data_IF_283851522072
#
_entry.id   IF_283851522072
#
_cell.length_a   1.000
_cell.length_b   1.000
_cell.length_c   1.000
_cell.angle_alpha   90.00
_cell.angle_beta   90.00
_cell.angle_gamma   90.00
#
_symmetry.space_group_name_H-M   'P 1'
#
loop_
_entity.id
_entity.type
_entity.pdbx_description
1 polymer ?
#
# COMPACT_ATOMS: atom_id res chain seq x y z
N UNK A 1 -3.31 -0.27 39.78
CA UNK A 1 -4.51 0.55 39.63
C UNK A 1 -4.34 1.88 38.24
N UNK A 2 -4.74 1.16 37.07
CA UNK A 2 -5.44 2.21 36.39
C UNK A 2 -6.05 1.31 34.95
N UNK A 3 -7.02 1.07 35.13
CA UNK A 3 -8.14 0.30 34.19
C UNK A 3 -7.61 1.53 32.76
N UNK A 4 -7.09 1.12 31.89
CA UNK A 4 -7.89 1.44 30.13
C UNK A 4 -8.56 0.71 29.53
N UNK A 5 -10.07 0.63 29.73
CA UNK A 5 -10.49 -0.28 28.37
C UNK A 5 -9.48 0.03 27.26
N UNK A 6 -9.12 -1.13 26.88
CA UNK A 6 -8.53 -1.18 25.33
C UNK A 6 -10.19 -1.06 24.39
N UNK A 7 -10.80 0.18 24.25
CA UNK A 7 -11.62 0.12 22.88
C UNK A 7 -11.91 -0.32 21.83
N UNK A 8 -12.39 -1.16 21.03
CA UNK A 8 -12.31 -1.42 19.85
C UNK A 8 -11.85 -0.91 19.08
N UNK A 9 -11.03 -0.21 19.01
CA UNK A 9 -10.67 0.67 17.38
C UNK A 9 -10.09 0.20 16.69
N UNK A 10 -11.06 0.12 15.71
CA UNK A 10 -10.53 -0.51 14.60
C UNK A 10 -9.56 -0.25 13.84
N UNK A 11 -8.44 -0.81 13.77
CA UNK A 11 -7.16 -0.39 12.81
C UNK A 11 -7.29 -0.45 11.99
N UNK A 12 -7.32 1.68 11.46
CA UNK A 12 -7.63 2.27 10.44
C UNK A 12 -6.89 3.60 9.90
N UNK A 13 -6.54 3.73 9.17
CA UNK A 13 -5.93 5.49 8.73
C UNK A 13 -7.22 6.38 8.78
N UNK A 14 -7.17 7.64 9.64
CA UNK A 14 -8.07 8.71 9.49
C UNK A 14 -7.98 9.34 8.44
N UNK A 15 -6.86 9.45 7.79
CA UNK A 15 -6.94 10.08 6.85
C UNK A 15 -6.45 9.49 5.26
N UNK A 16 -6.40 9.99 4.29
CA UNK A 16 -6.66 9.04 3.06
C UNK A 16 -5.09 9.35 2.64
N UNK A 17 -4.52 10.10 2.91
CA UNK A 17 -3.41 10.72 2.21
C UNK A 17 -2.15 9.98 3.36
N UNK A 18 -2.37 9.25 4.50
CA UNK A 18 -1.71 8.18 4.86
C UNK A 18 -0.36 7.96 4.69
N UNK A 19 -0.74 6.23 3.16
CA UNK A 19 -0.18 6.01 2.50
C UNK A 19 1.25 6.83 2.01
N UNK A 20 0.90 7.82 1.68
CA UNK A 20 1.73 8.60 0.47
C UNK A 20 2.78 9.00 1.95
N UNK A 21 2.04 10.06 2.96
CA UNK A 21 2.78 10.50 4.08
C UNK A 21 3.87 9.40 4.32
N UNK A 22 3.54 8.07 4.29
CA UNK A 22 4.57 7.12 5.71
C UNK A 22 5.34 6.57 4.37
N UNK A 23 4.85 6.55 2.61
CA UNK A 23 5.70 5.97 1.62
C UNK A 23 7.21 7.34 1.87
N UNK A 24 6.57 9.11 1.58
CA UNK A 24 7.31 9.57 1.86
C UNK A 24 8.78 9.79 3.07
N UNK A 25 7.92 9.46 4.33
CA UNK A 25 8.99 9.79 5.48
C UNK A 25 8.16 9.41 6.37
N UNK A 26 8.64 7.97 6.54
CA UNK A 26 8.05 6.83 7.50
C UNK A 26 8.37 7.55 8.96
N UNK A 27 9.70 8.72 9.32
CA UNK A 27 10.38 8.74 10.74
C UNK A 27 8.89 9.76 11.45
N UNK A 28 7.64 10.29 10.66
CA UNK A 28 6.94 10.88 10.68
C UNK A 28 5.81 9.91 11.76
N UNK A 29 6.18 8.92 11.17
CA UNK A 29 4.86 7.92 12.60
C UNK A 29 5.47 7.73 14.15
N UNK A 30 6.73 8.58 14.21
CA UNK A 30 7.30 8.41 15.87
C UNK A 30 7.58 10.02 16.32
N UNK A 31 7.39 10.99 15.77
CA UNK A 31 7.31 12.37 15.72
C UNK A 31 6.75 12.75 16.24
N UNK A 32 6.32 13.57 17.39
CA UNK A 32 4.82 14.25 17.82
C UNK A 32 4.52 15.01 17.05
N UNK A 33 3.59 15.61 17.74
CA UNK A 33 2.91 16.80 16.75
C UNK A 33 2.72 17.05 15.18
N UNK A 34 3.37 15.47 14.57
CA UNK A 34 2.59 15.38 13.13
C UNK A 34 1.88 15.04 12.59
N UNK A 35 0.76 14.73 11.38
CA UNK A 35 -0.28 14.68 10.91
C UNK A 35 -0.51 13.00 11.17
N UNK A 36 1.05 12.76 10.11
CA UNK A 36 1.42 11.09 10.28
C UNK A 36 1.83 10.23 11.48
N UNK A 37 2.17 10.49 12.68
CA UNK A 37 1.85 10.12 14.07
C UNK A 37 0.66 10.01 14.55
N UNK A 38 -0.15 11.08 14.37
CA UNK A 38 -1.75 10.92 14.77
C UNK A 38 -2.91 10.32 14.31
N UNK A 39 -3.09 10.57 12.70
CA UNK A 39 -3.74 10.12 11.71
C UNK A 39 -3.67 8.80 11.62
N UNK A 40 -2.49 7.83 11.12
CA UNK A 40 -1.96 7.06 9.97
C UNK A 40 -1.58 5.96 11.14
N UNK A 41 -2.29 5.44 11.81
CA UNK A 41 -2.11 4.48 12.83
C UNK A 41 -1.92 2.55 11.95
N UNK A 42 -2.55 2.38 11.28
CA UNK A 42 -2.71 1.61 10.29
C UNK A 42 -1.65 1.68 9.26
N UNK A 43 -1.28 2.63 8.77
CA UNK A 43 -0.35 2.65 7.58
C UNK A 43 0.89 2.90 8.34
N UNK A 44 1.17 3.49 9.66
CA UNK A 44 2.24 3.56 10.59
C UNK A 44 2.49 1.90 11.02
N UNK A 45 1.96 0.90 10.81
CA UNK A 45 1.43 -0.46 11.24
C UNK A 45 1.83 -0.19 12.81
N UNK A 46 0.79 0.75 13.87
CA UNK A 46 1.07 0.63 15.31
C UNK A 46 0.06 -0.52 15.29
N UNK A 47 -0.75 -0.60 14.71
CA UNK A 47 -1.90 -1.63 15.18
C UNK A 47 -1.87 -2.90 13.52
N UNK A 48 -2.96 -3.77 13.71
CA UNK A 48 -3.06 -4.76 12.76
C UNK A 48 -2.38 -5.74 12.52
N UNK A 49 -2.25 -6.52 11.45
CA UNK A 49 -1.64 -7.81 10.86
C UNK A 49 -0.37 -6.93 10.68
N UNK A 50 0.68 -8.09 10.44
CA UNK A 50 2.17 -7.61 9.61
C UNK A 50 2.20 -7.07 8.60
N UNK A 51 2.46 -5.87 7.77
CA UNK A 51 2.43 -5.67 6.51
C UNK A 51 3.82 -6.91 5.93
N UNK A 52 3.70 -7.43 5.01
CA UNK A 52 4.65 -8.22 4.02
C UNK A 52 5.75 -7.32 3.68
N UNK A 53 6.77 -7.73 3.81
CA UNK A 53 7.94 -7.21 3.37
C UNK A 53 7.69 -6.02 1.93
N UNK A 54 7.35 -6.96 1.29
CA UNK A 54 7.49 -6.06 -0.02
C UNK A 54 6.40 -5.14 -0.27
N UNK A 55 5.29 -5.44 0.55
CA UNK A 55 4.31 -4.48 0.17
C UNK A 55 4.49 -3.32 1.43
N UNK A 56 5.79 -3.47 2.45
CA UNK A 56 6.24 -2.24 3.45
C UNK A 56 6.82 -1.03 2.90
N UNK A 57 5.34 0.24 2.82
CA UNK A 57 5.65 1.51 1.94
C UNK A 57 7.27 2.16 3.18
N UNK A 58 7.34 1.61 4.29
CA UNK A 58 8.57 2.34 4.93
C UNK A 58 9.69 1.99 3.96
N UNK A 59 10.01 0.68 3.19
CA UNK A 59 10.57 0.46 2.75
C UNK A 59 11.28 1.10 0.89
N UNK A 60 9.86 1.67 0.52
CA UNK A 60 10.12 2.34 -0.72
C UNK A 60 11.21 3.17 -0.67
N UNK A 61 12.01 2.87 -1.53
CA UNK A 61 13.13 3.80 -2.39
C UNK A 61 12.60 5.28 -2.60
N UNK A 62 13.93 6.38 -2.21
CA UNK A 62 13.53 7.60 -2.81
C UNK A 62 12.84 8.07 -4.22
N UNK A 63 13.50 7.43 -5.15
CA UNK A 63 12.95 7.36 -6.70
C UNK A 63 11.47 6.81 -6.61
N UNK A 64 11.39 6.00 -5.95
CA UNK A 64 9.45 5.35 -6.60
C UNK A 64 8.69 5.87 -5.29
N UNK A 65 9.08 6.84 -4.35
CA UNK A 65 8.18 7.71 -3.67
C UNK A 65 7.09 8.15 -4.53
N UNK A 66 7.03 9.06 -5.56
CA UNK A 66 5.46 9.56 -6.89
C UNK A 66 5.18 8.09 -6.95
N UNK A 67 5.35 7.45 -6.75
CA UNK A 67 4.10 6.19 -7.99
C UNK A 67 4.03 5.07 -6.10
N UNK A 68 4.31 5.13 -5.15
CA UNK A 68 4.55 4.45 -3.89
C UNK A 68 2.70 4.15 -4.27
N UNK A 69 1.94 5.02 -4.04
CA UNK A 69 0.23 4.77 -3.98
C UNK A 69 0.11 3.42 -4.88
N UNK A 70 0.45 2.81 -5.78
CA UNK A 70 0.56 1.45 -6.76
C UNK A 70 0.90 0.25 -6.09
N UNK A 71 1.58 0.33 -4.52
CA UNK A 71 2.15 -0.62 -3.99
C UNK A 71 1.20 -1.56 -3.11
N UNK A 72 0.75 -2.65 -3.60
CA UNK A 72 -0.37 -3.25 -3.05
C UNK A 72 -1.27 -4.39 -4.12
N UNK A 73 -2.02 -4.80 -4.10
CA UNK A 73 -3.08 -5.12 -4.67
C UNK A 73 -4.32 -4.87 -4.78
N UNK A 74 -4.30 -4.68 -6.25
CA UNK A 74 -5.20 -3.75 -7.06
C UNK A 74 -6.16 -5.30 -8.10
N UNK A 75 -7.47 -5.24 -7.41
CA UNK A 75 -9.03 -6.28 -7.95
C UNK A 75 -9.79 -5.99 -8.97
N UNK A 76 -10.43 -6.21 -9.86
CA UNK A 76 -11.43 -5.76 -10.62
C UNK A 76 -11.91 -7.19 -11.14
N UNK A 77 -13.30 -7.60 -10.54
CA UNK A 77 -13.77 -9.05 -10.97
C UNK A 77 -14.95 -8.57 -12.45
N UNK A 78 -15.33 -7.07 -12.60
CA UNK A 78 -16.07 -7.26 -13.66
C UNK A 78 -15.81 -5.57 -14.31
N UNK A 79 -14.80 -5.26 -14.39
CA UNK A 79 -14.33 -3.98 -14.79
C UNK A 79 -13.77 -3.99 -16.16
N UNK A 80 -12.83 -4.76 -16.26
CA UNK A 80 -12.02 -5.09 -17.83
C UNK A 80 -13.53 -5.30 -18.54
N UNK A 81 -13.17 -4.60 -19.68
CA UNK A 81 -14.43 -4.28 -21.07
C UNK A 81 -13.49 -4.38 -22.03
N UNK A 82 -13.34 -5.91 -22.76
CA UNK A 82 -12.60 -6.31 -24.11
C UNK A 82 -13.24 -5.42 -25.31
N UNK A 83 -12.63 -4.70 -26.01
CA UNK A 83 -13.47 -4.37 -27.42
C UNK A 83 -12.31 -4.10 -28.76
N UNK A 84 -12.47 -5.47 -29.59
CA UNK A 84 -11.36 -5.67 -30.75
C UNK A 84 -12.43 -5.80 -32.13
N UNK A 85 -12.57 -5.83 -33.18
CA UNK A 85 -12.90 -5.43 -34.49
C UNK A 85 -13.35 -6.60 -34.44
N UNK A 86 -12.68 -8.08 -34.30
CA UNK A 86 -12.75 -9.34 -34.65
C UNK A 86 -12.96 -10.23 -33.57
N UNK A 87 -12.94 -9.60 -32.51
CA UNK A 87 -12.99 -10.35 -31.27
C UNK A 87 -14.28 -10.13 -30.68
N UNK A 88 -15.42 -10.59 -30.10
CA UNK A 88 -16.95 -10.27 -29.79
C UNK A 88 -16.57 -10.00 -28.30
N UNK A 89 -17.20 -8.99 -27.81
CA UNK A 89 -16.95 -7.85 -26.73
C UNK A 89 -17.09 -9.12 -25.41
N UNK A 90 -16.18 -9.26 -24.70
CA UNK A 90 -16.34 -9.69 -23.42
C UNK A 90 -15.62 -8.90 -22.02
N UNK A 91 -16.62 -9.41 -20.93
CA UNK A 91 -15.51 -8.54 -19.59
C UNK A 91 -14.58 -9.60 -19.18
N UNK A 92 -13.93 -9.37 -18.42
CA UNK A 92 -13.18 -10.23 -17.67
C UNK A 92 -12.54 -9.54 -15.83
N UNK A 93 -11.69 -10.38 -15.14
CA UNK A 93 -11.54 -9.98 -13.57
C UNK A 93 -9.80 -9.99 -13.84
N UNK A 94 -9.80 -9.19 -13.71
CA UNK A 94 -8.12 -9.01 -13.36
C UNK A 94 -7.68 -8.81 -11.96
N UNK A 95 -6.64 -9.02 -11.18
CA UNK A 95 -5.88 -9.14 -10.05
C UNK A 95 -4.40 -8.26 -10.55
N UNK A 96 -4.27 -7.49 -9.86
CA UNK A 96 -2.56 -6.22 -10.50
C UNK A 96 -2.15 -6.47 -9.16
N UNK A 97 -0.61 -6.67 -8.97
CA UNK A 97 0.24 -6.63 -7.88
C UNK A 97 1.37 -6.29 -8.15
N UNK A 98 1.62 -4.55 -7.21
CA UNK A 98 2.67 -4.21 -7.79
C UNK A 98 3.29 -4.12 -5.94
N UNK A 99 4.80 -4.17 -6.21
CA UNK A 99 5.42 -4.91 -5.24
C UNK A 99 6.76 -4.46 -5.12
N UNK A 100 7.55 -3.72 -3.88
CA UNK A 100 8.86 -3.70 -4.16
C UNK A 100 9.88 -4.34 -3.92
N UNK A 101 10.89 -4.79 -5.04
CA UNK A 101 11.82 -5.95 -5.48
C UNK A 101 12.37 -5.97 -4.07
N UNK A 102 13.29 -7.40 -3.96
CA UNK A 102 14.10 -7.36 -2.84
C UNK A 102 15.85 -6.22 -3.47
N UNK A 103 15.84 -5.69 -2.15
CA UNK A 103 17.13 -4.80 -2.36
C UNK A 103 18.66 -5.94 -2.40
N UNK A 104 18.55 -6.99 -2.42
CA UNK A 104 19.60 -7.93 -2.56
C UNK A 104 19.60 -8.27 -4.23
N UNK A 105 18.83 -7.92 -5.15
CA UNK A 105 19.21 -7.51 -6.30
C UNK A 105 19.99 -6.49 -6.76
N UNK A 106 21.19 -6.64 -7.44
CA UNK A 106 22.16 -5.83 -7.99
C UNK A 106 21.35 -4.67 -8.83
N UNK A 107 20.22 -4.80 -8.92
CA UNK A 107 19.64 -4.21 -10.02
C UNK A 107 19.29 -2.45 -9.67
N UNK A 108 18.82 -1.50 -10.82
CA UNK A 108 18.36 -0.27 -10.24
C UNK A 108 16.69 -0.65 -9.61
N UNK A 109 16.17 0.23 -8.62
CA UNK A 109 15.10 0.24 -7.67
C UNK A 109 14.05 0.38 -8.42
N UNK A 110 13.15 -0.82 -8.23
CA UNK A 110 11.91 -1.22 -9.26
C UNK A 110 10.80 -1.81 -8.84
N UNK A 111 9.85 -1.25 -8.71
CA UNK A 111 8.68 -2.26 -8.76
C UNK A 111 8.40 -3.53 -9.77
N UNK A 112 8.20 -4.52 -8.80
CA UNK A 112 7.76 -5.55 -9.33
C UNK A 112 6.00 -6.01 -10.08
N UNK A 113 5.91 -5.63 -11.06
CA UNK A 113 4.75 -6.10 -11.39
C UNK A 113 4.29 -7.34 -11.85
N UNK A 114 2.88 -8.11 -11.64
CA UNK A 114 2.25 -8.87 -12.05
C UNK A 114 0.51 -8.92 -12.00
N UNK A 115 0.45 -9.80 -12.90
CA UNK A 115 -1.49 -9.19 -13.50
C UNK A 115 -2.10 -10.91 -13.31
N UNK A 116 -2.62 -11.21 -13.10
CA UNK A 116 -3.53 -12.48 -12.47
C UNK A 116 -4.51 -12.34 -13.77
N UNK A 117 -4.55 -13.22 -14.42
CA UNK A 117 -5.99 -13.55 -15.15
C UNK A 117 -6.95 -14.85 -14.65
#
# INVERSE_FOLDING_TARGET
MYSGVVGTSKCVDSDADCYGWVAQNHTWCYEEDTFTASLCDKSCQKCGAPVRKEFDLRRVPHNLQPIAFLIGKWRSEFGGKAFFPTIPRFTYGEEIVFSICDPHLSGEPSLYYNECC
#
